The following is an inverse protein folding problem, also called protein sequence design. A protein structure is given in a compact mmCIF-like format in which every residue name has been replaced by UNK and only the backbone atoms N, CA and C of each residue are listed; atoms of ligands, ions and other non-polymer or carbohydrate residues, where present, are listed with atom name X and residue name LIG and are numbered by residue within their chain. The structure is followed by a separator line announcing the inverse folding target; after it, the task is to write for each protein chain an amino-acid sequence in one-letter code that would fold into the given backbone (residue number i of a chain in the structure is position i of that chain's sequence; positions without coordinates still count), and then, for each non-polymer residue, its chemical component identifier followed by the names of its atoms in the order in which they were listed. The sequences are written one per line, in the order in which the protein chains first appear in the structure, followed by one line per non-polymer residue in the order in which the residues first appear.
data_IF_320527382840
#
_entry.id   IF_320527382840
#
_cell.length_a   1.000
_cell.length_b   1.000
_cell.length_c   1.000
_cell.angle_alpha   90.00
_cell.angle_beta   90.00
_cell.angle_gamma   90.00
#
_symmetry.space_group_name_H-M   'P 1'
#
loop_
_entity.id
_entity.type
_entity.pdbx_description
1 polymer ?
#
# COMPACT_ATOMS: atom_id res chain seq x y z
N UNK A 1 57.44 76.06 12.64
CA UNK A 1 58.41 74.54 12.36
C UNK A 1 58.02 73.56 12.69
N UNK A 2 58.48 73.01 13.71
CA UNK A 2 58.45 71.95 14.59
C UNK A 2 56.91 71.48 14.89
N UNK A 3 55.93 72.39 15.58
CA UNK A 3 54.61 71.85 15.78
C UNK A 3 54.16 71.30 14.37
N UNK A 4 54.15 71.77 13.42
CA UNK A 4 53.48 71.18 11.93
C UNK A 4 54.20 70.19 11.68
N UNK A 5 55.34 70.18 11.59
CA UNK A 5 56.04 68.37 11.73
C UNK A 5 55.64 67.42 12.62
N UNK A 6 55.37 68.00 14.28
CA UNK A 6 55.06 66.94 15.17
C UNK A 6 53.81 66.58 14.48
N UNK A 7 52.61 67.55 14.29
CA UNK A 7 51.10 67.12 13.70
C UNK A 7 51.94 66.08 12.47
N UNK A 8 52.62 65.95 11.76
CA UNK A 8 52.73 65.74 10.46
C UNK A 8 53.11 64.12 10.84
N UNK A 9 53.96 63.99 11.51
CA UNK A 9 54.75 62.66 12.39
C UNK A 9 53.88 61.96 12.80
N UNK A 10 52.82 62.27 13.68
CA UNK A 10 52.14 61.61 13.94
C UNK A 10 50.58 61.38 12.90
N UNK A 11 50.49 62.28 12.14
CA UNK A 11 48.92 61.65 11.61
C UNK A 11 49.75 60.73 10.19
N UNK A 12 50.94 60.55 9.86
CA UNK A 12 51.74 59.55 9.16
C UNK A 12 51.54 58.39 9.79
N UNK A 13 52.37 58.40 11.73
CA UNK A 13 52.41 57.46 12.14
C UNK A 13 50.96 56.34 12.68
N UNK A 14 49.83 57.51 12.26
CA UNK A 14 48.30 56.68 12.75
C UNK A 14 48.05 56.29 11.32
N UNK A 15 48.35 56.98 10.08
CA UNK A 15 48.29 56.15 8.96
C UNK A 15 48.82 54.97 8.76
N UNK A 16 49.76 54.62 9.12
CA UNK A 16 50.02 53.18 8.91
C UNK A 16 49.82 51.80 9.74
N UNK A 17 48.99 52.36 10.80
CA UNK A 17 48.10 51.73 11.43
C UNK A 17 46.49 51.20 11.12
N UNK A 18 46.41 52.22 10.12
CA UNK A 18 44.98 51.78 9.43
C UNK A 18 44.99 51.39 8.91
N UNK A 19 45.55 50.77 8.19
CA UNK A 19 45.42 49.81 6.71
C UNK A 19 45.33 48.15 7.40
N UNK A 20 46.52 47.81 8.57
CA UNK A 20 46.70 46.63 8.84
C UNK A 20 45.47 46.36 10.34
N UNK A 21 44.37 47.51 10.80
CA UNK A 21 43.57 47.37 11.87
C UNK A 21 42.43 46.98 10.69
N UNK A 22 42.45 47.80 9.05
CA UNK A 22 41.19 47.28 8.68
C UNK A 22 41.07 46.17 8.34
N UNK A 23 42.24 45.40 7.60
CA UNK A 23 42.61 44.08 7.60
C UNK A 23 42.25 43.17 8.50
N UNK A 24 42.68 43.07 9.91
CA UNK A 24 42.38 42.55 11.23
C UNK A 24 40.91 42.53 11.44
N UNK A 25 39.77 44.09 11.18
CA UNK A 25 39.00 44.13 11.53
C UNK A 25 38.33 42.79 10.27
N UNK A 26 38.25 43.19 9.61
CA UNK A 26 37.99 42.25 8.44
C UNK A 26 37.94 41.34 8.09
N UNK A 27 39.11 40.56 8.82
CA UNK A 27 39.66 38.94 8.59
C UNK A 27 38.60 38.81 9.97
N UNK A 28 38.45 39.02 11.19
CA UNK A 28 37.68 38.72 12.30
C UNK A 28 35.83 39.32 11.73
N UNK A 29 35.94 39.82 11.02
CA UNK A 29 34.35 40.18 10.40
C UNK A 29 34.24 38.75 9.73
N UNK A 30 34.42 38.05 8.75
CA UNK A 30 35.00 37.06 8.02
C UNK A 30 34.89 35.71 8.96
N UNK A 31 35.77 35.31 10.00
CA UNK A 31 35.84 34.95 10.73
C UNK A 31 34.34 34.21 11.42
N UNK A 32 34.28 35.53 12.00
CA UNK A 32 32.22 35.48 12.76
C UNK A 32 31.56 35.17 11.76
N UNK A 33 31.36 35.69 10.93
CA UNK A 33 30.26 35.15 9.56
C UNK A 33 30.50 33.53 9.41
N UNK A 34 32.00 33.29 9.15
CA UNK A 34 31.64 31.75 8.71
C UNK A 34 31.55 30.72 10.01
N UNK A 35 31.70 31.44 11.19
CA UNK A 35 31.86 30.76 12.30
C UNK A 35 30.32 30.19 12.31
N UNK A 36 29.49 31.56 12.45
CA UNK A 36 27.57 31.69 12.78
C UNK A 36 27.37 30.86 11.51
N UNK A 37 27.58 30.79 10.62
CA UNK A 37 27.31 30.00 9.22
C UNK A 37 27.50 28.33 9.43
N UNK A 38 28.16 28.23 9.80
CA UNK A 38 28.89 26.93 10.16
C UNK A 38 27.67 26.59 11.47
N UNK A 39 28.10 27.05 12.33
CA UNK A 39 26.59 26.70 13.79
C UNK A 39 25.47 26.83 13.34
N UNK A 40 24.97 27.60 12.56
CA UNK A 40 23.65 27.54 11.93
C UNK A 40 23.43 25.91 10.68
N UNK A 41 24.56 26.13 9.98
CA UNK A 41 23.73 25.07 9.25
C UNK A 41 24.11 23.40 10.17
N UNK A 42 24.81 23.37 11.33
CA UNK A 42 24.97 22.26 12.39
C UNK A 42 23.93 22.07 12.84
N UNK A 43 23.27 22.84 13.32
CA UNK A 43 21.96 23.03 13.62
C UNK A 43 20.45 22.89 13.49
N UNK A 44 20.57 23.32 12.15
CA UNK A 44 19.83 22.65 10.94
C UNK A 44 19.88 21.01 10.27
N UNK A 45 21.00 20.78 10.48
CA UNK A 45 21.30 19.33 9.97
C UNK A 45 20.99 18.32 11.25
N UNK A 46 21.19 19.38 12.66
CA UNK A 46 20.91 18.51 14.08
C UNK A 46 18.97 17.84 13.91
N UNK A 47 18.43 19.25 13.71
CA UNK A 47 17.14 19.16 13.79
C UNK A 47 16.88 18.41 12.40
N UNK A 48 17.34 18.11 11.28
CA UNK A 48 16.46 17.58 10.15
C UNK A 48 16.75 16.15 10.22
N UNK A 49 17.87 15.70 11.13
CA UNK A 49 18.36 14.40 12.08
C UNK A 49 17.55 13.75 12.78
N UNK A 50 17.13 14.67 13.99
CA UNK A 50 16.16 14.29 15.03
C UNK A 50 14.70 14.32 14.54
N UNK A 51 14.01 14.97 12.96
CA UNK A 51 12.59 14.98 12.68
C UNK A 51 12.95 13.13 11.81
N UNK A 52 14.00 12.73 11.65
CA UNK A 52 14.20 12.00 10.32
C UNK A 52 14.23 10.75 11.29
N UNK A 53 14.94 10.58 12.62
CA UNK A 53 14.59 9.79 13.62
C UNK A 53 13.27 9.33 13.83
N UNK A 54 12.27 10.14 14.31
CA UNK A 54 11.66 10.38 14.69
C UNK A 54 10.49 8.89 13.14
N UNK A 55 10.31 9.74 11.84
CA UNK A 55 9.85 9.07 10.78
C UNK A 55 9.99 7.81 10.48
N UNK A 56 11.89 7.97 10.85
CA UNK A 56 12.01 6.22 10.69
C UNK A 56 11.65 5.07 11.66
N UNK A 57 11.68 5.21 13.31
CA UNK A 57 10.94 5.14 14.07
C UNK A 57 9.43 4.66 13.60
N UNK A 58 8.43 5.67 13.36
CA UNK A 58 7.68 5.41 13.26
C UNK A 58 6.84 4.65 11.68
N UNK A 59 7.53 4.55 10.85
CA UNK A 59 7.80 3.90 9.61
C UNK A 59 8.27 2.62 9.91
N UNK A 60 9.19 1.81 10.78
CA UNK A 60 9.50 0.45 11.13
C UNK A 60 8.47 -0.35 11.87
N UNK A 61 7.40 0.37 12.78
CA UNK A 61 6.68 -0.05 14.04
C UNK A 61 5.33 0.32 12.71
N UNK A 62 5.22 0.52 11.61
CA UNK A 62 4.29 0.12 10.36
C UNK A 62 4.39 -0.21 9.75
N UNK A 63 5.94 -0.87 9.60
CA UNK A 63 6.32 -1.87 8.24
C UNK A 63 6.63 -3.49 9.16
N UNK A 64 6.43 -3.39 10.60
CA UNK A 64 6.12 -4.51 11.45
C UNK A 64 4.81 -4.90 11.48
N UNK A 65 4.15 -4.05 11.28
CA UNK A 65 2.79 -4.51 11.21
C UNK A 65 2.18 -5.44 9.93
N UNK A 66 3.01 -5.91 8.48
CA UNK A 66 3.13 -5.87 7.43
C UNK A 66 2.64 -7.60 7.74
N UNK A 67 2.91 -8.46 8.21
CA UNK A 67 2.71 -9.90 8.68
C UNK A 67 1.56 -10.35 9.01
N UNK A 68 1.26 -9.33 9.81
CA UNK A 68 -0.39 -9.51 10.60
C UNK A 68 -1.46 -8.87 9.19
N UNK A 69 -1.35 -7.90 8.24
CA UNK A 69 -1.97 -7.80 7.19
C UNK A 69 -2.11 -8.47 6.18
N UNK A 70 -0.74 -8.99 6.08
CA UNK A 70 -0.40 -10.59 5.17
C UNK A 70 -1.74 -11.80 5.80
N UNK A 71 -1.63 -11.68 6.85
CA UNK A 71 -2.54 -13.01 7.45
C UNK A 71 -4.46 -12.69 7.20
N UNK A 72 -4.72 -11.08 7.50
CA UNK A 72 -5.41 -11.14 6.98
C UNK A 72 -6.09 -10.87 5.70
N UNK A 73 -4.37 -9.76 5.12
CA UNK A 73 -5.37 -10.28 3.58
C UNK A 73 -5.42 -11.37 2.80
N UNK A 74 -4.49 -12.60 3.46
CA UNK A 74 -4.73 -14.49 2.97
C UNK A 74 -5.61 -15.57 3.61
N UNK A 75 -6.11 -15.16 4.73
CA UNK A 75 -7.25 -15.47 5.54
C UNK A 75 -8.34 -15.67 4.96
N UNK A 76 -9.12 -16.61 4.41
CA UNK A 76 -10.44 -16.99 4.43
C UNK A 76 -11.56 -16.80 5.66
N UNK A 77 -10.87 -17.03 6.56
CA UNK A 77 -11.81 -16.65 8.19
C UNK A 77 -11.78 -14.73 8.06
N UNK A 78 -10.60 -14.27 7.93
CA UNK A 78 -11.41 -12.69 8.33
C UNK A 78 -13.01 -12.01 7.00
N UNK A 79 -13.39 -11.49 7.87
CA UNK A 79 -14.95 -10.63 7.17
C UNK A 79 -14.11 -9.81 6.28
N UNK A 80 -15.22 -9.64 5.55
CA UNK A 80 -15.44 -8.05 4.66
C UNK A 80 -14.45 -6.88 5.30
N UNK A 81 -14.63 -6.43 6.45
CA UNK A 81 -14.90 -5.90 7.24
C UNK A 81 -13.16 -5.95 7.98
N UNK A 82 -12.82 -7.19 8.32
CA UNK A 82 -11.62 -7.25 8.67
C UNK A 82 -10.37 -6.53 7.03
N UNK A 83 -11.20 -6.93 6.21
CA UNK A 83 -10.12 -6.96 5.08
C UNK A 83 -10.27 -5.40 4.80
N UNK A 84 -11.17 -4.59 4.84
CA UNK A 84 -11.25 -3.17 4.50
C UNK A 84 -10.29 -2.58 5.53
N UNK A 85 -10.66 -2.51 6.98
CA UNK A 85 -9.46 -1.95 7.65
C UNK A 85 -7.87 -2.34 7.06
N UNK A 86 -7.92 -3.33 6.95
CA UNK A 86 -6.58 -3.81 6.39
C UNK A 86 -6.01 -2.93 5.38
N UNK A 87 -7.03 -2.26 4.49
CA UNK A 87 -6.66 -1.61 3.76
C UNK A 87 -6.41 -0.30 3.96
N UNK A 88 -7.04 0.31 5.30
CA UNK A 88 -6.73 1.32 5.59
C UNK A 88 -5.55 1.63 6.21
N UNK A 89 -5.35 0.40 7.22
CA UNK A 89 -3.65 0.33 7.49
C UNK A 89 -2.63 0.10 6.18
N UNK A 90 -2.76 -0.39 5.31
CA UNK A 90 -2.02 -0.22 4.32
C UNK A 90 -2.09 1.22 4.01
N UNK A 91 -2.80 2.17 3.77
CA UNK A 91 -2.66 3.40 3.50
C UNK A 91 -2.14 3.93 4.38
N UNK A 92 -2.06 4.09 5.47
CA UNK A 92 -1.05 4.51 6.35
C UNK A 92 0.43 4.45 6.52
N UNK A 93 1.07 2.92 6.32
CA UNK A 93 2.45 2.37 5.65
C UNK A 93 2.66 3.19 4.30
N UNK A 94 1.81 3.27 3.69
CA UNK A 94 1.96 3.71 2.52
C UNK A 94 2.64 5.41 2.57
N UNK A 95 1.47 6.12 3.54
CA UNK A 95 1.75 7.24 3.50
C UNK A 95 3.15 7.83 4.73
N UNK A 96 3.22 6.64 5.36
CA UNK A 96 4.95 6.89 6.50
C UNK A 96 6.04 6.60 5.68
N UNK A 97 5.82 5.49 4.15
CA UNK A 97 6.77 5.28 3.49
C UNK A 97 7.00 6.82 2.56
N UNK A 98 6.37 7.24 1.75
CA UNK A 98 6.57 8.01 0.82
C UNK A 98 6.79 9.55 1.67
N UNK A 99 6.82 9.75 3.26
CA UNK A 99 7.10 10.63 3.94
C UNK A 99 8.94 10.69 4.67
N UNK A 100 9.34 9.17 4.69
CA UNK A 100 10.60 8.93 4.91
C UNK A 100 11.41 8.72 3.71
N UNK A 101 10.85 8.34 2.24
CA UNK A 101 11.49 8.92 1.02
C UNK A 101 11.55 9.98 1.06
N UNK A 102 10.74 10.67 0.93
CA UNK A 102 10.90 12.35 1.02
C UNK A 102 11.86 13.00 1.72
N UNK A 103 12.32 12.66 3.25
CA UNK A 103 12.96 12.91 4.07
C UNK A 103 14.56 11.65 3.64
N UNK A 104 14.78 11.26 2.84
CA UNK A 104 15.81 10.38 2.82
C UNK A 104 16.55 11.31 1.93
N UNK A 105 16.19 12.35 1.07
CA UNK A 105 17.02 13.24 0.24
C UNK A 105 17.30 13.96 1.00
N UNK A 106 17.35 14.53 2.32
CA UNK A 106 17.70 15.46 3.15
C UNK A 106 18.77 15.25 4.05
N UNK A 107 18.63 13.39 4.42
CA UNK A 107 19.86 12.90 5.43
C UNK A 107 21.07 13.48 4.71
N UNK A 108 21.86 13.81 5.22
CA UNK A 108 23.62 13.64 4.72
C UNK A 108 24.21 12.70 6.10
N UNK A 109 23.43 11.88 7.00
CA UNK A 109 24.18 10.95 7.81
C UNK A 109 24.49 9.72 7.66
N UNK A 110 23.48 9.12 6.02
CA UNK A 110 23.79 7.97 5.44
C UNK A 110 24.81 7.90 4.00
N UNK A 111 25.78 7.01 4.23
CA UNK A 111 26.68 7.06 3.23
C UNK A 111 26.31 5.93 1.97
N UNK A 112 24.96 5.29 2.31
CA UNK A 112 24.39 4.17 0.98
C UNK A 112 23.03 4.57 1.37
N UNK A 113 22.76 5.92 0.16
CA UNK A 113 20.70 5.81 0.15
C UNK A 113 20.08 4.86 -1.15
N UNK A 114 21.83 4.38 -1.90
CA UNK A 114 21.09 3.46 -2.66
C UNK A 114 20.28 2.33 -2.13
N UNK A 115 21.33 1.44 -1.23
CA UNK A 115 20.73 -0.12 -0.80
C UNK A 115 19.20 0.41 0.27
N UNK A 116 18.97 1.68 1.14
CA UNK A 116 17.95 2.13 1.49
C UNK A 116 16.84 2.05 0.80
N UNK A 117 16.98 3.11 -0.36
CA UNK A 117 16.09 2.83 -1.76
C UNK A 117 15.27 1.80 -2.35
N UNK A 118 16.68 0.79 -2.54
CA UNK A 118 16.00 -0.83 -3.28
C UNK A 118 15.17 -1.32 -1.80
N UNK A 119 15.59 -1.44 -0.36
CA UNK A 119 14.85 -2.33 0.46
C UNK A 119 13.19 -0.96 0.52
N UNK A 120 13.13 0.03 0.44
CA UNK A 120 11.93 0.68 0.52
C UNK A 120 11.29 0.26 -0.92
N UNK A 121 12.03 0.42 -1.68
CA UNK A 121 11.14 -0.14 -3.02
C UNK A 121 10.39 -1.47 -2.96
N UNK A 122 11.22 -2.31 -2.31
CA UNK A 122 10.71 -3.75 -2.06
C UNK A 122 9.69 -3.68 -1.20
N UNK A 123 9.43 -2.82 0.07
CA UNK A 123 8.18 -2.47 0.92
C UNK A 123 7.04 -2.15 0.20
N UNK A 124 7.39 -1.09 -0.60
CA UNK A 124 6.48 -0.51 -1.56
C UNK A 124 5.83 -1.50 -2.66
N UNK A 125 6.55 -2.52 -2.96
CA UNK A 125 6.26 -3.40 -4.14
C UNK A 125 5.06 -4.21 -2.53
N UNK A 126 5.57 -5.16 -1.84
CA UNK A 126 4.19 -5.63 -1.31
C UNK A 126 3.33 -5.04 -0.63
N UNK A 127 3.48 -3.94 -0.09
CA UNK A 127 2.27 -2.77 0.38
C UNK A 127 1.42 -2.82 -1.45
N UNK A 128 1.97 -2.78 -2.61
CA UNK A 128 0.91 -2.53 -3.23
C UNK A 128 0.17 -4.24 -3.70
N UNK A 129 1.33 -4.79 -3.73
CA UNK A 129 0.84 -6.24 -3.84
C UNK A 129 -0.26 -6.85 -3.03
N UNK A 130 -0.19 -6.24 -1.90
CA UNK A 130 -1.26 -6.96 -0.26
C UNK A 130 -2.31 -5.81 -0.88
N UNK A 131 -2.76 -4.48 -1.26
CA UNK A 131 -3.39 -3.47 -1.78
C UNK A 131 -4.62 -4.23 -2.98
N UNK A 132 -4.14 -4.66 -3.93
CA UNK A 132 -4.72 -5.62 -5.11
C UNK A 132 -5.19 -6.71 -4.32
N UNK A 133 -4.54 -7.91 -3.20
CA UNK A 133 -5.26 -8.77 -2.76
C UNK A 133 -6.60 -8.44 -2.44
N UNK A 134 -6.17 -7.50 -1.17
CA UNK A 134 -7.45 -7.06 -0.24
C UNK A 134 -8.56 -6.73 -1.39
N UNK A 135 -8.10 -5.56 -2.55
CA UNK A 135 -9.64 -5.40 -3.42
C UNK A 135 -9.93 -6.84 -4.23
N UNK A 136 -9.02 -7.79 -4.88
CA UNK A 136 -9.93 -9.04 -4.98
C UNK A 136 -10.28 -9.57 -4.51
N UNK A 137 -10.27 -9.61 -3.29
CA UNK A 137 -10.95 -10.53 -2.22
C UNK A 137 -12.48 -9.74 -1.98
N UNK A 138 -12.70 -8.22 -1.70
CA UNK A 138 -13.57 -7.62 -2.05
C UNK A 138 -14.51 -7.59 -2.76
N UNK A 139 -13.93 -7.68 -4.27
CA UNK A 139 -15.12 -8.00 -5.18
C UNK A 139 -15.37 -9.32 -5.81
N UNK A 140 -14.23 -10.31 -5.16
CA UNK A 140 -14.86 -11.82 -5.37
C UNK A 140 -15.68 -12.00 -4.35
N UNK A 141 -15.86 -11.52 -2.91
CA UNK A 141 -16.69 -12.01 -2.33
C UNK A 141 -18.52 -11.23 -2.72
N UNK A 142 -18.19 -11.12 -3.99
CA UNK A 142 -19.92 -10.53 -4.27
C UNK A 142 -19.97 -11.24 -5.93
N UNK A 143 -19.27 -12.05 -5.92
CA UNK A 143 -19.36 -12.77 -7.49
C UNK A 143 -19.94 -14.34 -7.24
N UNK A 144 -21.32 -14.62 -7.69
CA UNK A 144 -21.99 -15.76 -7.62
C UNK A 144 -22.08 -15.66 -6.01
N UNK A 145 -23.25 -14.73 -5.59
CA UNK A 145 -23.59 -14.67 -4.43
C UNK A 145 -25.45 -15.52 -4.46
N UNK A 146 -25.45 -16.50 -3.39
CA UNK A 146 -26.77 -16.85 -3.85
C UNK A 146 -27.69 -16.91 -2.32
N UNK A 147 -28.32 -16.17 -2.29
CA UNK A 147 -29.07 -16.90 -0.95
C UNK A 147 -29.69 -18.19 -1.16
N UNK A 148 -30.67 -18.97 -0.27
CA UNK A 148 -31.35 -20.14 -0.07
C UNK A 148 -31.93 -20.38 -1.67
N UNK A 149 -31.70 -20.87 -2.37
CA UNK A 149 -33.21 -21.50 -3.87
C UNK A 149 -33.35 -22.10 -3.68
N UNK A 150 -34.75 -22.36 -4.23
CA UNK A 150 -35.98 -22.65 -3.77
C UNK A 150 -36.22 -24.30 -4.40
N UNK A 151 -36.40 -25.19 -3.79
CA UNK A 151 -36.70 -26.42 -4.39
C UNK A 151 -37.53 -27.48 -4.65
N UNK A 152 -38.77 -26.74 -3.63
CA UNK A 152 -39.73 -27.33 -3.39
C UNK A 152 -41.12 -26.85 -3.80
N UNK A 153 -42.20 -27.52 -3.58
CA UNK A 153 -43.50 -27.01 -4.15
C UNK A 153 -44.23 -26.10 -3.72
N UNK A 154 -43.48 -25.31 -2.76
CA UNK A 154 -43.98 -23.65 -2.34
C UNK A 154 -44.58 -23.39 -3.24
N UNK A 155 -45.40 -21.66 -3.20
CA UNK A 155 -45.76 -20.67 -3.91
C UNK A 155 -44.28 -20.10 -4.45
N UNK A 156 -43.52 -20.65 -5.36
CA UNK A 156 -42.35 -19.49 -5.63
C UNK A 156 -42.70 -19.45 -6.77
N UNK A 157 -42.03 -17.70 -6.40
CA UNK A 157 -42.76 -16.56 -7.51
C UNK A 157 -41.37 -16.48 -8.65
N UNK A 158 -41.39 -17.36 -9.96
CA UNK A 158 -40.81 -17.70 -10.84
C UNK A 158 -40.17 -16.23 -11.64
N UNK A 159 -40.85 -15.37 -11.48
CA UNK A 159 -40.59 -13.81 -12.05
C UNK A 159 -39.31 -13.28 -11.19
N UNK A 160 -39.79 -13.39 -9.77
CA UNK A 160 -39.04 -12.81 -9.06
C UNK A 160 -37.42 -13.56 -9.23
N UNK A 161 -37.81 -14.65 -8.79
CA UNK A 161 -36.56 -15.79 -9.15
C UNK A 161 -35.33 -15.16 -10.33
N UNK A 162 -36.22 -14.93 -11.18
CA UNK A 162 -35.99 -14.52 -12.25
C UNK A 162 -34.42 -13.45 -12.74
N UNK A 163 -35.62 -12.11 -12.08
CA UNK A 163 -34.83 -11.31 -11.54
C UNK A 163 -33.50 -11.15 -10.81
N UNK A 164 -33.62 -11.86 -9.68
CA UNK A 164 -32.73 -11.97 -8.61
C UNK A 164 -31.20 -12.97 -9.82
N UNK A 165 -31.83 -13.90 -10.06
CA UNK A 165 -30.80 -14.97 -10.71
C UNK A 165 -29.78 -13.62 -12.20
N UNK A 166 -30.70 -12.88 -12.91
CA UNK A 166 -29.80 -12.27 -13.53
C UNK A 166 -29.37 -10.69 -12.96
N UNK A 167 -29.78 -10.78 -11.72
CA UNK A 167 -29.42 -9.59 -11.06
C UNK A 167 -27.49 -9.78 -10.97
N UNK A 168 -27.82 -11.23 -9.97
CA UNK A 168 -26.66 -11.68 -9.23
C UNK A 168 -25.62 -12.08 -10.56
N UNK A 169 -25.74 -12.68 -11.91
CA UNK A 169 -24.97 -13.03 -13.13
C UNK A 169 -24.38 -11.04 -13.19
N UNK A 170 -25.13 -10.32 -13.45
CA UNK A 170 -24.73 -8.98 -14.31
C UNK A 170 -23.88 -8.25 -12.54
N UNK A 171 -24.11 -7.91 -11.89
CA UNK A 171 -23.26 -7.80 -10.36
C UNK A 171 -21.84 -8.42 -10.38
N UNK A 172 -22.05 -10.20 -10.89
CA UNK A 172 -21.01 -10.68 -10.33
C UNK A 172 -19.97 -10.36 -11.89
N UNK A 173 -20.87 -10.37 -12.93
CA UNK A 173 -19.94 -10.10 -14.01
C UNK A 173 -19.28 -8.40 -13.96
N UNK A 174 -19.88 -7.78 -13.32
CA UNK A 174 -18.93 -6.18 -12.93
C UNK A 174 -17.95 -6.63 -12.41
N UNK A 175 -18.05 -7.19 -11.46
CA UNK A 175 -17.14 -7.35 -10.41
C UNK A 175 -15.95 -8.34 -10.90
N UNK A 176 -16.38 -8.95 -11.70
CA UNK A 176 -14.89 -9.58 -12.40
C UNK A 176 -14.36 -9.08 -13.24
N UNK A 177 -15.17 -8.24 -14.26
CA UNK A 177 -13.96 -7.28 -15.08
C UNK A 177 -13.41 -6.55 -14.42
N UNK A 178 -13.62 -6.16 -13.27
CA UNK A 178 -12.29 -4.92 -12.29
C UNK A 178 -11.59 -6.14 -11.37
N UNK A 179 -11.96 -7.14 -11.29
CA UNK A 179 -10.44 -7.52 -10.78
C UNK A 179 -9.08 -7.60 -11.22
N UNK A 180 -8.41 -7.28 -10.00
CA UNK A 180 -6.56 -6.58 -10.46
C UNK A 180 -6.41 -8.10 -10.92
N UNK A 181 -5.32 -7.77 -12.00
CA UNK A 181 -4.00 -8.71 -12.31
C UNK A 181 -3.50 -8.99 -11.02
N UNK A 182 -3.45 -10.80 -10.87
CA UNK A 182 -2.24 -10.73 -9.35
C UNK A 182 -1.84 -12.18 -10.13
N UNK A 183 -0.37 -12.43 -10.02
CA UNK A 183 0.09 -13.83 -11.10
C UNK A 183 -0.40 -15.40 -10.38
N UNK A 184 0.04 -14.56 -8.74
CA UNK A 184 -1.15 -15.88 -8.31
C UNK A 184 -2.40 -16.55 -8.33
N UNK A 185 -3.32 -15.47 -8.95
CA UNK A 185 -4.94 -15.53 -9.08
C UNK A 185 -5.16 -15.77 -10.43
N UNK A 186 -4.12 -15.72 -11.75
CA UNK A 186 -4.63 -15.91 -13.19
C UNK A 186 -5.10 -17.48 -13.36
N UNK A 187 -4.40 -17.83 -13.03
CA UNK A 187 -5.97 -19.66 -12.39
C UNK A 187 -6.90 -19.29 -12.03
N UNK A 188 -7.45 -18.86 -11.05
CA UNK A 188 -8.38 -18.25 -10.30
C UNK A 188 -9.05 -17.59 -10.97
N UNK A 189 -8.96 -16.97 -11.48
CA UNK A 189 -9.44 -16.04 -12.74
C UNK A 189 -10.30 -16.91 -13.56
N UNK A 190 -9.26 -17.12 -14.25
CA UNK A 190 -9.98 -18.15 -15.62
C UNK A 190 -11.06 -19.23 -14.91
N UNK A 191 -10.86 -19.66 -13.52
CA UNK A 191 -12.04 -20.81 -13.10
C UNK A 191 -13.70 -19.20 -12.76
N UNK A 192 -13.20 -18.33 -12.50
CA UNK A 192 -14.39 -17.45 -12.23
C UNK A 192 -14.87 -17.33 -13.58
N UNK A 193 -14.19 -17.15 -14.79
CA UNK A 193 -14.88 -16.90 -15.92
C UNK A 193 -15.53 -17.75 -16.35
N UNK A 194 -15.39 -19.10 -16.26
CA UNK A 194 -15.68 -20.30 -16.55
C UNK A 194 -16.92 -20.55 -15.68
N UNK A 195 -16.87 -19.98 -14.24
CA UNK A 195 -17.98 -20.42 -13.66
C UNK A 195 -19.55 -19.30 -13.72
N UNK A 196 -18.82 -18.20 -14.47
CA UNK A 196 -19.68 -17.47 -14.55
C UNK A 196 -20.52 -17.82 -15.89
N UNK A 197 -19.99 -18.39 -16.74
CA UNK A 197 -20.99 -18.84 -18.23
C UNK A 197 -21.78 -20.11 -17.76
N UNK A 198 -21.04 -20.73 -16.96
CA UNK A 198 -21.51 -22.27 -16.19
C UNK A 198 -22.77 -21.91 -15.40
N UNK A 199 -22.87 -20.74 -14.88
CA UNK A 199 -23.54 -20.30 -13.79
C UNK A 199 -24.76 -19.95 -14.23
N UNK A 200 -24.62 -19.00 -15.31
CA UNK A 200 -25.74 -18.53 -16.51
C UNK A 200 -26.57 -19.71 -17.12
N UNK A 201 -26.30 -20.64 -17.61
CA UNK A 201 -26.73 -21.95 -18.20
C UNK A 201 -27.24 -22.85 -17.16
N UNK A 202 -27.07 -22.56 -16.10
CA UNK A 202 -27.35 -23.51 -15.47
C UNK A 202 -28.37 -22.63 -14.59
N UNK A 203 -28.50 -21.26 -14.12
CA UNK A 203 -29.78 -20.44 -13.96
C UNK A 203 -30.92 -20.80 -14.92
N UNK A 204 -30.68 -20.56 -16.15
CA UNK A 204 -31.72 -20.84 -17.18
C UNK A 204 -32.05 -22.76 -16.63
N UNK A 205 -31.57 -23.46 -16.87
CA UNK A 205 -31.93 -24.84 -16.63
C UNK A 205 -32.85 -24.83 -15.32
N UNK A 206 -32.22 -24.14 -14.25
CA UNK A 206 -33.27 -23.99 -12.89
C UNK A 206 -34.52 -23.55 -13.13
N UNK A 207 -35.01 -22.64 -13.34
CA UNK A 207 -35.86 -21.45 -13.63
C UNK A 207 -36.54 -22.45 -14.88
N UNK A 208 -36.26 -22.79 -15.98
CA UNK A 208 -36.95 -24.00 -16.84
C UNK A 208 -37.71 -25.57 -16.02
N UNK A 209 -36.97 -25.92 -14.78
CA UNK A 209 -37.16 -26.84 -14.14
C UNK A 209 -38.44 -26.64 -13.24
N UNK A 210 -38.37 -25.28 -12.80
CA UNK A 210 -39.14 -25.03 -11.54
C UNK A 210 -40.26 -24.74 -12.63
N UNK A 211 -40.50 -23.63 -13.74
CA UNK A 211 -41.74 -23.38 -14.01
C UNK A 211 -42.24 -24.41 -14.67
N UNK A 212 -41.71 -26.18 -15.04
CA UNK A 212 -42.20 -27.53 -15.49
C UNK A 212 -42.39 -28.67 -14.22
N UNK A 213 -42.76 -27.55 -13.03
CA UNK A 213 -42.85 -28.72 -12.05
C UNK A 213 -41.69 -29.23 -11.52
N UNK A 214 -40.11 -29.65 -12.13
CA UNK A 214 -39.65 -30.89 -12.02
C UNK A 214 -38.64 -30.57 -10.96
N UNK A 215 -39.15 -30.48 -9.64
CA UNK A 215 -38.51 -29.92 -8.68
C UNK A 215 -37.01 -30.99 -8.34
N UNK A 216 -37.38 -32.33 -8.59
CA UNK A 216 -36.03 -33.63 -8.85
C UNK A 216 -35.29 -32.90 -9.29
N UNK A 217 -35.47 -32.25 -10.87
CA UNK A 217 -34.24 -31.67 -11.98
C UNK A 217 -33.51 -30.48 -10.93
N UNK A 218 -34.40 -29.18 -10.36
CA UNK A 218 -34.44 -28.29 -10.00
C UNK A 218 -33.18 -28.65 -9.08
N UNK A 219 -33.25 -29.38 -8.40
CA UNK A 219 -32.33 -29.91 -6.99
C UNK A 219 -31.58 -30.11 -7.27
N UNK A 220 -31.30 -31.20 -8.69
CA UNK A 220 -30.22 -31.38 -9.02
C UNK A 220 -29.50 -30.33 -9.60
N UNK A 221 -30.05 -29.17 -10.24
CA UNK A 221 -29.27 -28.16 -11.14
C UNK A 221 -28.72 -26.96 -9.24
N UNK A 222 -29.71 -26.78 -8.48
CA UNK A 222 -29.48 -26.67 -7.58
C UNK A 222 -27.61 -26.57 -7.02
N UNK A 223 -27.44 -28.14 -6.69
CA UNK A 223 -26.86 -29.13 -6.12
C UNK A 223 -24.90 -28.81 -7.05
N UNK A 224 -25.31 -29.02 -8.68
CA UNK A 224 -24.54 -28.60 -9.23
C UNK A 224 -23.98 -26.48 -9.54
N UNK A 225 -25.22 -25.59 -9.14
CA UNK A 225 -24.35 -24.63 -8.66
C UNK A 225 -23.59 -24.51 -8.05
N UNK A 226 -24.14 -25.33 -6.62
CA UNK A 226 -22.96 -25.21 -5.14
C UNK A 226 -22.02 -25.95 -5.41
N UNK A 227 -21.74 -26.85 -5.95
CA UNK A 227 -20.13 -27.87 -6.94
C UNK A 227 -19.61 -26.70 -7.33
N UNK A 228 -20.07 -25.52 -8.59
CA UNK A 228 -19.47 -24.87 -9.03
C UNK A 228 -18.40 -23.89 -8.40
N UNK A 229 -19.70 -23.05 -7.59
CA UNK A 229 -19.12 -22.22 -6.89
C UNK A 229 -17.95 -22.67 -5.66
N UNK A 230 -18.35 -24.08 -4.56
CA UNK A 230 -17.05 -24.86 -4.17
C UNK A 230 -15.73 -25.04 -5.06
N UNK A 231 -15.94 -25.40 -6.34
CA UNK A 231 -14.72 -25.49 -7.63
C UNK A 231 -13.71 -24.58 -6.61
N UNK A 232 -14.51 -22.98 -7.62
CA UNK A 232 -14.02 -22.02 -7.22
C UNK A 232 -13.19 -21.29 -6.01
N UNK A 233 -14.34 -21.54 -5.19
CA UNK A 233 -13.43 -21.17 -3.85
C UNK A 233 -12.38 -22.14 -3.68
N UNK A 234 -12.10 -23.60 -3.48
CA UNK A 234 -10.64 -23.92 -3.50
C UNK A 234 -9.89 -23.41 -4.45
N UNK A 235 -10.06 -22.96 -5.42
CA UNK A 235 -9.34 -22.18 -6.51
C UNK A 235 -8.54 -21.10 -5.76
N UNK A 236 -9.54 -20.76 -4.83
CA UNK A 236 -9.25 -18.86 -4.57
C UNK A 236 -8.35 -19.22 -3.27
N UNK A 237 -8.70 -20.03 -2.55
CA UNK A 237 -8.14 -20.68 -1.04
C UNK A 237 -6.84 -20.91 -1.54
N UNK A 238 -6.02 -21.91 -2.69
CA UNK A 238 -5.03 -22.21 -3.24
C UNK A 238 -4.36 -20.67 -3.16
N UNK A 239 -4.71 -20.05 -3.93
CA UNK A 239 -4.12 -19.01 -4.88
C UNK A 239 -3.95 -17.64 -3.67
N UNK A 240 -4.32 -18.12 -2.52
CA UNK A 240 -3.95 -16.95 -1.50
C UNK A 240 -3.11 -17.64 -0.61
N UNK A 241 -2.71 -19.11 -0.86
CA UNK A 241 -1.65 -19.53 -0.20
C UNK A 241 -0.51 -19.75 -0.52
N UNK A 242 -0.51 -19.53 -2.11
CA UNK A 242 0.69 -19.05 -3.03
C UNK A 242 0.89 -17.71 -2.75
N UNK A 243 0.02 -16.93 -2.64
CA UNK A 243 -0.05 -15.16 -2.54
C UNK A 243 0.97 -15.04 -1.19
N UNK A 244 0.09 -15.82 0.14
CA UNK A 244 0.75 -15.74 1.65
C UNK A 244 1.95 -16.27 1.73
N UNK A 245 2.30 -17.31 1.04
CA UNK A 245 3.64 -17.73 0.67
C UNK A 245 5.05 -16.96 0.25
N UNK A 246 4.36 -16.02 -0.68
CA UNK A 246 5.25 -15.56 -1.58
C UNK A 246 5.51 -14.17 -0.21
N UNK A 247 4.44 -13.32 0.01
CA UNK A 247 4.45 -12.24 0.84
C UNK A 247 5.55 -12.54 1.65
N UNK A 248 5.49 -13.32 2.70
CA UNK A 248 5.71 -13.87 4.05
C UNK A 248 7.50 -13.61 3.52
N UNK A 249 7.89 -14.81 2.66
CA UNK A 249 9.08 -14.91 1.81
C UNK A 249 10.10 -13.28 1.55
N UNK A 250 9.21 -12.21 1.07
CA UNK A 250 9.49 -10.82 1.10
C UNK A 250 9.43 -10.49 1.72
N UNK A 251 9.10 -10.40 3.04
CA UNK A 251 8.68 -9.14 4.21
C UNK A 251 10.25 -9.57 4.89
N UNK A 252 10.56 -11.39 4.76
CA UNK A 252 11.58 -11.57 5.78
C UNK A 252 12.94 -10.99 5.05
N UNK A 253 12.37 -10.87 3.99
CA UNK A 253 14.36 -10.69 3.53
C UNK A 253 14.23 -8.52 3.18
N UNK A 254 13.33 -8.09 4.26
CA UNK A 254 13.39 -6.09 4.42
C UNK A 254 13.84 -6.18 5.33
N UNK A 255 14.74 -5.17 5.63
CA UNK A 255 16.00 -4.46 6.42
C UNK A 255 14.92 -3.87 7.19
N UNK A 256 15.91 -3.34 8.14
CA UNK A 256 15.04 -2.15 9.38
C UNK A 256 14.94 -0.63 8.09
N UNK A 257 14.91 0.19 8.19
CA UNK A 257 14.97 1.49 7.82
C UNK A 257 15.87 2.41 8.87
N UNK A 258 16.98 2.59 8.35
CA UNK A 258 17.82 3.45 8.97
C UNK A 258 18.20 4.75 9.22
#
# INVERSE_FOLDING_TARGET
TEQIQRVWSDLESRRQWVLPTFIGLSTVLVIFIAVNSYLDYRNTQTEIIEDAIVVTSNSNELIDLLPTLIEISTNTFYSKYDVSNASANLQQIESSLIEYRANLESRNDLDNKSTVIDNLNNVFLLVNELDLVITYRILISEVLIYGELPVDEDQINIDELTIELSGIIAQSKVNFSNLPEIEEFNNHKNLVEVALVTAEDLHGRYLAALRNNEYDVAKSIVSAINLNKSTEIKAFENALEDFNNKSLNAYNNFEDLP
#
